data_IF_271867762016
#
_entry.id   IF_271867762016
#
_cell.length_a   1.000
_cell.length_b   1.000
_cell.length_c   1.000
_cell.angle_alpha   90.00
_cell.angle_beta   90.00
_cell.angle_gamma   90.00
#
_symmetry.space_group_name_H-M   'P 1'
#
loop_
_entity.id
_entity.type
_entity.pdbx_description
1 polymer ?
#
# COMPACT_ATOMS: atom_id res chain seq x y z
N UNK A 1 12.50 -16.95 22.85
CA UNK A 1 13.26 -16.28 24.56
C UNK A 1 13.30 -15.03 24.49
N UNK A 2 12.60 -14.21 25.68
CA UNK A 2 12.90 -12.91 26.04
C UNK A 2 14.59 -12.83 26.54
N UNK A 3 15.69 -11.93 26.28
CA UNK A 3 16.70 -12.62 26.68
C UNK A 3 16.54 -12.16 28.40
N UNK A 4 16.48 -12.28 28.93
CA UNK A 4 16.76 -12.47 30.61
C UNK A 4 17.18 -11.12 31.30
N UNK A 5 18.11 -10.18 30.24
CA UNK A 5 18.67 -8.55 30.95
C UNK A 5 17.51 -7.71 30.09
N UNK A 6 16.70 -7.79 29.50
CA UNK A 6 16.12 -6.68 29.05
C UNK A 6 14.57 -5.90 29.75
N UNK A 7 13.98 -7.18 30.75
CA UNK A 7 13.34 -6.77 31.62
C UNK A 7 14.22 -5.91 32.92
N UNK A 8 14.94 -5.95 33.29
CA UNK A 8 15.86 -5.19 33.94
C UNK A 8 16.43 -3.91 33.64
N UNK A 9 16.98 -3.98 32.54
CA UNK A 9 17.12 -3.17 31.81
C UNK A 9 16.03 -2.14 31.59
N UNK A 10 15.08 -2.28 31.18
CA UNK A 10 13.28 -1.22 30.97
C UNK A 10 13.18 -1.13 32.35
N UNK A 11 13.86 -1.65 33.27
CA UNK A 11 13.00 -1.57 35.13
C UNK A 11 14.16 -0.42 35.26
N UNK A 12 15.62 -0.25 35.36
CA UNK A 12 16.25 0.85 35.60
C UNK A 12 15.83 2.11 34.82
N UNK A 13 15.80 2.10 33.51
CA UNK A 13 15.17 3.77 33.23
C UNK A 13 13.96 3.92 33.59
N UNK A 14 12.90 3.05 33.57
CA UNK A 14 11.89 3.79 34.15
C UNK A 14 11.62 4.29 35.59
N UNK A 15 12.93 4.13 36.34
CA UNK A 15 12.94 4.63 38.09
C UNK A 15 13.40 6.05 37.33
N UNK A 16 14.07 6.58 36.15
CA UNK A 16 14.70 7.71 35.99
C UNK A 16 13.82 8.31 34.99
N UNK A 17 12.37 8.13 34.72
CA UNK A 17 11.51 8.29 34.13
C UNK A 17 12.03 8.80 32.32
N UNK A 18 12.77 7.96 32.38
CA UNK A 18 13.18 8.11 30.69
C UNK A 18 11.71 7.17 30.27
N UNK A 19 11.42 7.74 28.91
CA UNK A 19 10.51 6.90 28.33
C UNK A 19 11.35 6.52 27.22
N UNK A 20 11.42 5.00 26.99
CA UNK A 20 12.11 4.33 25.83
C UNK A 20 10.85 4.07 24.77
N UNK A 21 11.71 4.34 23.64
CA UNK A 21 11.13 3.37 22.29
C UNK A 21 10.81 2.15 22.24
N UNK A 22 10.79 1.58 23.20
CA UNK A 22 10.85 -0.12 22.98
C UNK A 22 10.67 -0.70 21.45
N UNK A 23 10.25 -0.64 20.97
CA UNK A 23 9.43 -1.10 19.76
C UNK A 23 10.07 -0.75 18.72
N UNK A 24 11.06 0.73 18.72
CA UNK A 24 11.62 0.78 17.41
C UNK A 24 12.84 0.63 16.89
N UNK A 25 13.25 -0.02 16.15
CA UNK A 25 14.39 -0.40 15.61
C UNK A 25 15.04 0.33 14.91
N UNK A 26 16.61 0.65 14.93
CA UNK A 26 17.46 1.35 13.74
C UNK A 26 16.89 2.82 14.14
N UNK A 27 16.55 3.15 12.56
CA UNK A 27 16.80 4.92 12.15
C UNK A 27 14.78 4.85 12.07
N UNK A 28 14.60 3.75 11.34
CA UNK A 28 13.10 4.08 10.33
C UNK A 28 12.08 2.91 10.47
N UNK A 29 12.66 1.76 11.55
CA UNK A 29 11.73 0.60 11.56
C UNK A 29 11.11 0.37 12.82
N UNK A 30 10.16 -0.53 13.51
CA UNK A 30 9.88 -0.87 14.39
C UNK A 30 9.47 -2.62 14.38
N UNK A 31 8.92 -2.69 15.57
CA UNK A 31 8.93 -4.45 15.39
C UNK A 31 7.45 -4.15 16.36
N UNK A 32 6.67 -5.43 16.11
CA UNK A 32 4.91 -5.28 16.86
C UNK A 32 5.23 -6.39 18.34
N UNK A 33 5.44 -5.98 19.23
CA UNK A 33 5.54 -6.87 20.32
C UNK A 33 4.00 -7.98 20.56
N UNK A 34 2.83 -7.42 20.28
CA UNK A 34 2.01 -7.88 19.91
C UNK A 34 1.19 -8.00 18.10
N UNK A 35 1.68 -9.28 17.38
CA UNK A 35 1.44 -9.03 16.17
C UNK A 35 -0.28 -8.89 15.29
N UNK A 36 -0.50 -7.91 15.34
CA UNK A 36 -1.60 -7.25 14.90
C UNK A 36 -2.18 -8.63 13.51
N UNK A 37 -3.15 -9.01 13.56
CA UNK A 37 -3.86 -10.13 12.33
C UNK A 37 -4.63 -9.27 11.19
N UNK A 38 -4.18 -9.53 10.09
CA UNK A 38 -5.17 -9.08 9.09
C UNK A 38 -6.13 -10.35 9.28
N UNK A 39 -7.20 -10.19 9.66
CA UNK A 39 -8.33 -11.52 9.41
C UNK A 39 -9.49 -11.31 8.93
N UNK A 40 -9.44 -10.23 8.05
CA UNK A 40 -10.02 -10.66 6.21
C UNK A 40 -9.77 -9.95 5.69
N UNK A 41 -10.09 -9.84 4.14
CA UNK A 41 -9.59 -8.63 3.11
C UNK A 41 -11.01 -8.89 2.19
N UNK A 42 -11.15 -7.38 1.57
CA UNK A 42 -11.62 -7.37 0.36
C UNK A 42 -11.17 -6.33 -1.05
N UNK A 43 -11.40 -6.53 -1.83
CA UNK A 43 -10.82 -5.80 -3.40
C UNK A 43 -12.09 -5.79 -4.25
N UNK A 44 -12.16 -4.85 -5.05
CA UNK A 44 -13.21 -4.11 -5.90
C UNK A 44 -11.95 -3.84 -6.99
N UNK A 45 -12.76 -4.46 -8.08
CA UNK A 45 -11.81 -3.86 -9.25
C UNK A 45 -12.42 -3.60 -10.20
N UNK A 46 -11.97 -2.36 -11.63
CA UNK A 46 -12.67 -2.31 -12.71
C UNK A 46 -12.56 -2.80 -13.90
N UNK A 47 -13.10 -2.69 -14.83
CA UNK A 47 -13.24 -3.20 -15.96
C UNK A 47 -12.01 -3.50 -16.79
N UNK A 48 -10.52 -2.58 -16.93
CA UNK A 48 -9.87 -2.99 -17.56
C UNK A 48 -8.85 -4.17 -16.50
N UNK A 49 -8.66 -3.38 -15.26
CA UNK A 49 -8.57 -4.90 -14.03
C UNK A 49 -9.12 -6.39 -14.22
N UNK A 50 -10.33 -6.39 -14.61
CA UNK A 50 -11.28 -7.51 -14.69
C UNK A 50 -10.65 -8.19 -16.28
N UNK A 51 -10.11 -7.81 -17.16
CA UNK A 51 -9.29 -8.46 -18.03
C UNK A 51 -8.16 -8.60 -17.64
N UNK A 52 -7.62 -8.65 -16.66
CA UNK A 52 -6.25 -9.03 -16.05
C UNK A 52 -5.71 -10.22 -15.73
N UNK A 53 -4.50 -10.33 -15.69
CA UNK A 53 -3.84 -11.69 -15.12
C UNK A 53 -4.80 -11.77 -13.58
N UNK A 54 -4.63 -11.02 -12.67
CA UNK A 54 -5.16 -11.45 -11.67
C UNK A 54 -6.78 -10.97 -11.31
N UNK A 55 -7.51 -11.11 -12.74
CA UNK A 55 -9.10 -10.87 -12.52
C UNK A 55 -9.88 -11.86 -11.41
N UNK A 56 -9.10 -13.40 -11.69
CA UNK A 56 -10.15 -14.25 -10.91
C UNK A 56 -9.92 -14.41 -9.48
N UNK A 57 -9.29 -13.44 -9.13
CA UNK A 57 -8.85 -13.14 -7.55
C UNK A 57 -9.27 -12.12 -6.92
N UNK A 58 -9.84 -11.46 -7.54
CA UNK A 58 -10.60 -10.12 -6.94
C UNK A 58 -12.11 -10.40 -6.43
N UNK A 59 -12.89 -9.56 -5.39
CA UNK A 59 -13.80 -10.51 -4.81
C UNK A 59 -14.97 -9.50 -5.22
N UNK A 60 -14.77 -8.43 -6.01
CA UNK A 60 -15.79 -8.21 -6.92
C UNK A 60 -15.38 -7.39 -8.24
N UNK A 61 -15.74 -7.63 -9.57
CA UNK A 61 -15.40 -6.58 -10.29
C UNK A 61 -16.44 -6.28 -11.37
N UNK A 62 -16.28 -4.81 -11.84
CA UNK A 62 -17.23 -4.51 -12.85
C UNK A 62 -17.35 -4.32 -13.74
N UNK A 63 -17.96 -4.18 -15.24
CA UNK A 63 -17.75 -3.61 -16.60
C UNK A 63 -18.16 -2.26 -16.56
N UNK A 64 -19.01 -1.78 -15.74
CA UNK A 64 -19.32 -0.20 -15.47
C UNK A 64 -18.29 0.71 -14.60
N UNK A 65 -17.26 1.40 -15.64
CA UNK A 65 -16.30 2.38 -15.14
C UNK A 65 -17.33 3.37 -14.34
N UNK A 66 -18.45 3.33 -14.01
CA UNK A 66 -18.82 4.64 -13.29
C UNK A 66 -19.18 3.57 -12.00
N UNK A 67 -19.29 2.93 -11.42
CA UNK A 67 -20.06 1.82 -10.64
C UNK A 67 -21.42 2.37 -10.43
N UNK A 68 -22.37 2.46 -11.42
CA UNK A 68 -23.54 3.37 -11.37
C UNK A 68 -23.68 4.52 -11.27
N UNK A 69 -22.92 5.36 -11.20
CA UNK A 69 -22.93 6.71 -10.55
C UNK A 69 -22.81 7.35 -11.47
N UNK A 70 -22.90 9.03 -11.20
CA UNK A 70 -22.83 10.18 -12.65
C UNK A 70 -21.79 10.88 -12.54
N UNK A 71 -20.51 10.63 -11.73
CA UNK A 71 -19.34 11.15 -12.50
C UNK A 71 -18.18 10.33 -11.71
N UNK A 72 -16.74 10.52 -11.98
CA UNK A 72 -15.91 9.47 -12.06
C UNK A 72 -15.11 9.74 -10.13
N UNK A 73 -15.45 10.97 -9.79
CA UNK A 73 -15.24 10.74 -8.32
C UNK A 73 -16.32 10.36 -7.45
N UNK A 74 -17.36 10.37 -7.96
CA UNK A 74 -18.52 9.74 -7.37
C UNK A 74 -18.68 8.02 -7.45
N UNK A 75 -17.96 8.09 -8.56
CA UNK A 75 -17.52 6.26 -8.77
C UNK A 75 -16.32 5.71 -7.78
N UNK A 76 -15.56 6.84 -7.64
CA UNK A 76 -14.38 6.48 -6.52
C UNK A 76 -14.71 6.51 -5.09
N UNK A 77 -15.65 6.86 -4.96
CA UNK A 77 -16.43 6.89 -3.96
C UNK A 77 -17.05 5.94 -3.28
N UNK A 78 -18.06 5.37 -4.56
CA UNK A 78 -19.02 4.06 -4.71
C UNK A 78 -18.20 2.90 -4.54
N UNK A 79 -16.64 2.50 -5.37
CA UNK A 79 -15.89 1.70 -5.09
C UNK A 79 -15.02 1.36 -3.92
N UNK A 80 -14.84 2.49 -2.94
CA UNK A 80 -14.89 2.79 -1.64
C UNK A 80 -15.78 2.12 -0.34
N UNK A 81 -16.99 2.06 -0.71
CA UNK A 81 -18.32 1.99 -0.11
C UNK A 81 -18.18 0.53 -0.60
N UNK A 82 -17.88 0.17 -1.49
CA UNK A 82 -17.91 -1.60 -1.60
C UNK A 82 -17.23 -2.17 -0.94
N UNK A 83 -15.93 -1.37 -1.09
CA UNK A 83 -14.60 -2.06 -0.62
C UNK A 83 -14.46 -2.50 0.94
N UNK A 84 -15.66 -1.86 1.85
CA UNK A 84 -15.71 -1.42 3.23
C UNK A 84 -16.75 -2.34 3.74
N UNK A 85 -17.72 -2.53 2.33
CA UNK A 85 -19.01 -3.54 2.59
C UNK A 85 -18.76 -5.10 2.81
N UNK A 86 -17.96 -5.57 1.54
CA UNK A 86 -17.29 -6.50 1.35
C UNK A 86 -16.76 -7.30 2.46
N UNK A 87 -15.65 -6.15 2.96
CA UNK A 87 -15.20 -6.71 4.38
C UNK A 87 -15.98 -6.58 5.18
N UNK A 88 -16.90 -5.95 5.79
CA UNK A 88 -18.07 -6.06 6.58
C UNK A 88 -18.69 -7.48 6.70
N UNK A 89 -19.06 -7.70 5.18
CA UNK A 89 -19.71 -9.25 5.25
C UNK A 89 -18.79 -10.34 5.08
N UNK A 90 -17.55 -9.97 4.83
CA UNK A 90 -16.49 -10.99 5.47
C UNK A 90 -16.21 -11.32 6.66
N UNK A 91 -15.88 -10.41 7.27
CA UNK A 91 -15.90 -10.11 8.57
C UNK A 91 -17.08 -10.51 9.42
N UNK A 92 -18.42 -10.74 9.01
CA UNK A 92 -19.41 -11.32 9.97
C UNK A 92 -19.36 -9.89 10.55
N UNK A 93 -19.35 -8.25 10.37
CA UNK A 93 -20.08 -7.28 11.39
C UNK A 93 -20.80 -6.35 10.59
N UNK A 94 -21.08 -5.76 10.82
CA UNK A 94 -21.79 -4.06 11.17
C UNK A 94 -20.90 -3.21 10.85
N UNK A 95 -21.08 -2.67 9.08
CA UNK A 95 -20.26 -0.90 9.27
C UNK A 95 -19.42 -0.49 10.33
N UNK A 96 -20.79 0.18 11.88
CA UNK A 96 -20.35 0.87 12.68
C UNK A 96 -19.51 -0.42 13.68
N UNK A 97 -19.78 -1.08 13.81
CA UNK A 97 -18.67 -2.12 14.30
C UNK A 97 -17.31 -1.97 14.10
N UNK A 98 -16.62 -1.16 13.25
CA UNK A 98 -15.19 -0.83 13.33
C UNK A 98 -15.32 0.36 14.08
N UNK A 99 -14.19 0.15 14.75
CA UNK A 99 -13.46 1.36 15.89
C UNK A 99 -12.49 2.27 14.99
N UNK A 100 -11.95 2.45 13.78
CA UNK A 100 -11.31 3.18 13.01
C UNK A 100 -11.42 2.49 11.47
N UNK A 101 -11.55 3.54 10.53
CA UNK A 101 -11.04 3.56 9.68
C UNK A 101 -9.90 4.13 9.06
N UNK A 102 -9.17 4.05 8.42
CA UNK A 102 -7.64 4.65 8.09
C UNK A 102 -8.27 4.66 6.76
N UNK A 103 -8.31 5.07 6.05
CA UNK A 103 -7.98 5.30 4.27
C UNK A 103 -7.67 6.63 3.44
N UNK A 104 -7.29 6.61 2.38
CA UNK A 104 -6.79 7.88 1.42
C UNK A 104 -7.20 6.98 -0.11
N UNK A 105 -6.64 8.15 -0.98
CA UNK A 105 -6.89 8.48 -2.50
C UNK A 105 -5.87 9.23 -3.21
N UNK A 106 -6.05 9.07 -4.37
CA UNK A 106 -5.30 10.19 -5.31
C UNK A 106 -6.13 11.63 -5.10
N UNK A 107 -6.95 11.87 -5.03
CA UNK A 107 -8.58 13.38 -4.90
C UNK A 107 -7.40 14.46 -4.48
N UNK A 108 -7.51 15.51 -4.22
CA UNK A 108 -7.18 16.41 -3.53
C UNK A 108 -8.02 15.74 -2.17
N UNK A 109 -7.19 16.18 -0.71
CA UNK A 109 -8.03 16.52 0.55
C UNK A 109 -8.63 15.05 0.45
N UNK A 110 -8.04 14.23 -0.24
CA UNK A 110 -8.93 12.60 -0.08
C UNK A 110 -10.28 12.41 -0.15
N UNK A 111 -10.92 13.47 -1.08
CA UNK A 111 -12.17 13.55 -1.31
C UNK A 111 -12.69 12.59 -1.40
N UNK A 112 -12.30 11.59 -2.21
CA UNK A 112 -12.82 9.90 -2.28
C UNK A 112 -13.18 8.93 -0.94
N UNK A 113 -11.84 9.22 -0.60
CA UNK A 113 -12.34 8.66 0.97
C UNK A 113 -13.11 9.11 1.95
N UNK A 114 -13.09 10.77 2.02
CA UNK A 114 -14.01 11.44 3.19
C UNK A 114 -15.55 11.41 2.65
N UNK A 115 -15.62 11.61 1.89
CA UNK A 115 -17.02 11.20 0.82
C UNK A 115 -17.47 9.81 1.22
N UNK A 116 -16.36 8.92 1.12
CA UNK A 116 -16.99 7.54 1.54
C UNK A 116 -17.66 7.02 2.64
N UNK A 117 -17.29 7.54 3.50
CA UNK A 117 -17.76 7.64 5.26
C UNK A 117 -18.29 8.02 5.69
N UNK A 118 -19.00 9.10 4.63
CA UNK A 118 -20.16 10.10 5.11
C UNK A 118 -20.93 9.50 5.40
N UNK A 119 -21.36 9.63 6.82
CA UNK A 119 -22.68 9.52 7.41
C UNK A 119 -22.92 8.31 7.60
N UNK A 120 -21.95 7.56 7.75
CA UNK A 120 -21.56 5.84 8.11
C UNK A 120 -21.86 5.97 9.72
N UNK A 121 -20.88 6.90 10.41
CA UNK A 121 -20.89 7.09 12.07
C UNK A 121 -19.78 6.20 12.45
N UNK A 122 -18.45 6.02 11.74
CA UNK A 122 -17.49 5.31 12.27
C UNK A 122 -16.47 6.47 12.43
N UNK A 123 -15.58 6.37 12.98
CA UNK A 123 -14.27 7.14 13.22
C UNK A 123 -13.20 6.93 12.15
N UNK A 124 -12.80 7.76 11.75
CA UNK A 124 -12.21 7.96 10.28
C UNK A 124 -10.80 8.80 10.37
N UNK A 125 -9.90 8.31 9.69
CA UNK A 125 -8.16 9.20 9.51
C UNK A 125 -8.07 9.24 8.40
N UNK A 126 -8.48 10.62 7.71
CA UNK A 126 -7.64 10.68 5.77
C UNK A 126 -6.15 10.72 6.12
N UNK A 127 -5.46 9.29 4.87
CA UNK A 127 -3.70 9.13 4.87
C UNK A 127 -4.01 9.72 3.71
N UNK A 128 -2.71 10.16 3.26
CA UNK A 128 -2.32 10.66 2.25
C UNK A 128 -0.81 10.50 1.70
N UNK A 129 -0.20 9.12 1.03
CA UNK A 129 0.84 8.64 1.11
C UNK A 129 1.54 8.62 -0.85
N UNK A 130 0.05 9.46 -1.64
CA UNK A 130 0.12 9.33 -2.81
C UNK A 130 -0.21 7.63 -2.75
N UNK A 131 0.17 6.88 -4.01
CA UNK A 131 0.17 5.31 -4.37
C UNK A 131 0.56 4.63 -3.18
N UNK A 132 1.49 4.67 -2.35
CA UNK A 132 1.76 4.06 -0.65
C UNK A 132 0.70 4.18 0.26
N UNK A 133 -0.35 4.63 0.18
CA UNK A 133 -1.51 4.70 0.97
C UNK A 133 -1.75 3.56 1.61
N UNK A 134 -1.44 2.30 0.65
CA UNK A 134 -2.07 1.34 1.62
C UNK A 134 -1.25 0.41 2.25
N UNK A 135 0.04 0.50 1.55
CA UNK A 135 1.19 0.25 3.08
C UNK A 135 1.21 1.35 4.22
N UNK A 136 1.02 2.75 4.08
CA UNK A 136 0.87 3.65 5.33
C UNK A 136 -0.25 3.16 5.95
N UNK A 137 -1.28 2.71 5.53
CA UNK A 137 -2.45 2.61 5.69
C UNK A 137 -2.71 1.51 6.93
N UNK A 138 -1.80 0.10 6.26
CA UNK A 138 -1.97 -1.28 7.06
C UNK A 138 -0.32 -0.56 8.44
N UNK A 139 0.72 0.16 8.15
CA UNK A 139 1.64 0.76 9.26
C UNK A 139 0.90 1.07 9.91
N UNK A 140 -0.01 2.27 10.00
CA UNK A 140 -0.57 2.84 11.16
C UNK A 140 -1.84 1.97 11.58
N UNK A 141 -2.45 1.00 10.78
CA UNK A 141 -2.78 -0.12 11.60
C UNK A 141 -2.69 -0.48 12.58
N UNK A 142 -1.49 -1.22 11.82
CA UNK A 142 -0.64 -1.97 13.36
C UNK A 142 -0.05 -1.37 14.04
N UNK A 143 0.48 0.09 13.78
CA UNK A 143 0.73 0.77 15.12
C UNK A 143 -0.64 0.89 16.43
N UNK A 144 -1.60 1.24 15.82
CA UNK A 144 -3.02 1.99 16.78
C UNK A 144 -3.47 0.33 17.43
N UNK A 145 -3.49 -0.86 16.69
CA UNK A 145 -4.35 -2.41 17.57
C UNK A 145 -3.21 -2.56 18.05
N UNK A 146 -1.47 -2.69 17.76
CA UNK A 146 -0.43 -2.86 18.21
C UNK A 146 -0.15 -2.20 19.64
N UNK A 147 -0.48 -0.91 19.97
CA UNK A 147 -1.15 -0.10 20.64
C UNK A 147 -1.96 -0.01 21.56
N UNK A 148 -3.14 -0.93 21.62
CA UNK A 148 -3.96 -1.58 22.20
C UNK A 148 -4.89 0.29 22.16
N UNK A 149 -4.89 0.84 21.66
CA UNK A 149 -5.81 2.32 21.04
C UNK A 149 -7.31 1.67 20.22
N UNK A 150 -7.45 0.32 19.32
CA UNK A 150 -8.28 -0.23 19.02
C UNK A 150 -8.40 -1.30 18.70
N UNK A 151 -9.11 -2.37 18.39
CA UNK A 151 -9.28 -3.83 18.03
C UNK A 151 -9.68 -4.10 16.56
N UNK A 152 -10.38 -3.10 16.24
CA UNK A 152 -11.14 -3.26 14.52
C UNK A 152 -10.89 -2.51 13.52
N UNK A 153 -9.64 -2.15 12.90
CA UNK A 153 -9.09 -1.04 12.65
C UNK A 153 -9.17 -1.62 10.79
N UNK A 154 -9.99 -0.59 10.30
CA UNK A 154 -10.06 -1.08 8.33
C UNK A 154 -9.19 0.19 8.08
N UNK A 155 -8.33 -0.98 7.64
CA UNK A 155 -7.19 0.15 6.20
C UNK A 155 -7.60 -0.15 4.94
N UNK A 156 -7.62 0.67 4.29
CA UNK A 156 -8.35 0.72 2.71
C UNK A 156 -7.65 1.93 2.43
N UNK A 157 -7.97 2.11 0.88
CA UNK A 157 -7.24 2.82 -0.09
C UNK A 157 -8.07 2.55 -1.87
N UNK A 158 -7.95 3.17 -2.52
CA UNK A 158 -8.10 3.56 -4.05
C UNK A 158 -7.60 4.01 -4.97
N UNK A 159 -8.14 3.87 -5.99
CA UNK A 159 -7.63 4.94 -6.89
C UNK A 159 -8.80 4.55 -7.98
N UNK A 160 -9.25 6.02 -8.97
CA UNK A 160 -9.90 5.30 -10.45
C UNK A 160 -9.58 6.13 -11.30
N UNK A 161 -9.09 5.16 -12.58
CA UNK A 161 -8.21 6.07 -13.58
C UNK A 161 -8.63 7.53 -14.08
N UNK A 162 -9.99 7.34 -14.36
CA UNK A 162 -10.39 8.68 -14.86
C UNK A 162 -10.21 9.87 -14.09
N UNK A 163 -10.58 9.66 -12.52
CA UNK A 163 -10.55 10.33 -11.56
C UNK A 163 -9.05 11.26 -11.42
N UNK A 164 -7.83 10.24 -11.32
CA UNK A 164 -6.60 10.78 -11.19
C UNK A 164 -5.73 11.49 -12.22
N UNK A 165 -6.47 10.41 -13.24
CA UNK A 165 -5.65 11.21 -14.47
C UNK A 165 -5.82 12.43 -15.11
N UNK A 166 -7.39 12.84 -15.10
CA UNK A 166 -7.71 14.16 -15.07
C UNK A 166 -7.35 14.73 -14.01
N UNK A 167 -6.35 14.64 -12.76
CA UNK A 167 -5.88 15.80 -12.02
C UNK A 167 -4.43 15.80 -12.01
N UNK A 168 -4.20 14.76 -12.38
CA UNK A 168 -2.33 14.59 -12.29
C UNK A 168 -2.17 14.70 -13.62
N UNK A 169 -2.51 14.15 -14.81
CA UNK A 169 -2.28 14.51 -16.30
C UNK A 169 -3.45 15.08 -17.54
N UNK A 170 -3.47 16.31 -16.90
CA UNK A 170 -4.38 17.20 -17.52
C UNK A 170 -3.72 17.52 -18.81
N UNK A 171 -4.60 17.30 -20.15
CA UNK A 171 -5.92 17.24 -20.44
C UNK A 171 -6.35 15.76 -20.66
N UNK A 172 -7.00 14.85 -19.87
CA UNK A 172 -7.37 13.77 -19.85
C UNK A 172 -8.48 13.69 -21.33
N UNK A 173 -8.96 14.47 -21.48
CA UNK A 173 -10.03 14.93 -22.59
C UNK A 173 -9.37 15.17 -23.93
N UNK A 174 -7.90 15.54 -24.11
CA UNK A 174 -7.41 16.10 -25.07
C UNK A 174 -6.54 15.22 -25.96
N UNK A 175 -6.85 13.32 -25.30
CA UNK A 175 -6.71 12.32 -26.19
C UNK A 175 -5.09 12.27 -26.74
N UNK A 176 -4.38 12.84 -25.56
CA UNK A 176 -2.76 12.73 -26.14
C UNK A 176 -2.43 11.32 -25.56
N UNK A 177 -0.98 10.92 -26.93
CA UNK A 177 -0.76 9.65 -27.18
C UNK A 177 0.22 9.54 -25.66
N UNK A 178 -0.11 8.71 -24.59
CA UNK A 178 0.96 8.18 -23.47
C UNK A 178 2.51 7.58 -23.82
N UNK A 179 3.52 8.20 -23.58
CA UNK A 179 4.98 7.72 -23.51
C UNK A 179 5.10 6.23 -22.98
N UNK A 180 5.83 5.87 -23.56
CA UNK A 180 6.17 4.17 -23.01
C UNK A 180 6.44 4.11 -22.00
N UNK A 181 7.16 5.02 -21.23
CA UNK A 181 7.32 5.15 -20.01
C UNK A 181 6.23 5.17 -18.73
N UNK A 182 5.01 5.62 -19.57
CA UNK A 182 4.13 6.31 -18.74
C UNK A 182 3.12 4.27 -18.04
N UNK A 183 2.24 4.80 -17.05
CA UNK A 183 1.59 3.95 -16.19
C UNK A 183 0.32 4.17 -16.58
N UNK A 184 -0.76 3.12 -16.29
CA UNK A 184 -2.20 3.02 -16.29
C UNK A 184 -2.18 3.00 -14.91
N UNK A 185 -3.30 3.94 -14.62
CA UNK A 185 -3.76 4.30 -13.05
C UNK A 185 -4.88 3.43 -12.90
N UNK A 186 -4.48 2.34 -11.85
CA UNK A 186 -6.06 1.47 -11.74
C UNK A 186 -6.90 1.86 -10.99
N UNK A 187 -8.63 1.27 -11.90
CA UNK A 187 -9.51 1.59 -11.22
C UNK A 187 -9.54 0.22 -10.52
N UNK A 188 -9.68 0.54 -8.64
CA UNK A 188 -9.47 -0.40 -7.86
C UNK A 188 -9.78 -0.02 -6.23
N UNK A 189 -10.01 -0.42 -5.87
CA UNK A 189 -10.29 -0.74 -4.00
C UNK A 189 -9.82 -1.56 -3.28
N UNK A 190 -8.79 -1.73 -2.32
CA UNK A 190 -8.23 -2.86 -1.37
C UNK A 190 -9.00 -2.33 -0.55
N UNK A 191 -9.23 -3.38 0.90
CA UNK A 191 -9.40 -3.03 2.48
C UNK A 191 -9.39 -3.88 3.11
N UNK A 192 -8.11 -4.27 4.10
CA UNK A 192 -7.82 -5.45 4.99
C UNK A 192 -8.22 -4.36 6.30
N UNK A 193 -9.02 -5.62 7.29
CA UNK A 193 -9.02 -5.46 8.42
C UNK A 193 -8.59 -6.11 9.21
N UNK A 194 -7.71 -5.17 10.43
CA UNK A 194 -6.58 -5.29 11.13
C UNK A 194 -7.11 -5.23 12.76
N UNK A 195 -6.88 -7.11 13.29
CA UNK A 195 -7.10 -6.91 14.69
C UNK A 195 -6.46 -7.42 15.70
N UNK A 196 -6.62 -7.06 16.77
CA UNK A 196 -5.95 -7.75 18.08
C UNK A 196 -5.56 -9.33 18.32
N UNK A 197 -7.13 -10.02 18.02
CA UNK A 197 -6.79 -11.41 17.49
C UNK A 197 -7.59 -11.55 16.38
N UNK A 198 -7.40 -13.14 16.35
CA UNK A 198 -8.06 -13.91 15.22
C UNK A 198 -7.11 -14.44 14.07
N UNK A 199 -7.58 -15.28 13.38
CA UNK A 199 -6.69 -16.10 12.59
C UNK A 199 -6.95 -15.25 11.36
N UNK A 200 -5.39 -15.67 10.61
CA UNK A 200 -5.13 -14.78 8.90
C UNK A 200 -3.41 -14.80 9.30
N UNK A 201 -2.68 -13.61 8.24
CA UNK A 201 -1.50 -13.13 7.59
C UNK A 201 -1.55 -12.53 9.48
N UNK A 202 -0.45 -11.96 9.73
CA UNK A 202 0.20 -11.44 10.78
C UNK A 202 0.98 -9.99 10.39
N UNK A 203 1.03 -9.09 10.88
CA UNK A 203 1.96 -8.05 10.42
C UNK A 203 2.89 -8.30 11.80
N UNK A 204 4.45 -8.46 11.43
CA UNK A 204 5.35 -8.89 12.50
C UNK A 204 6.00 -7.10 12.59
N UNK A 205 6.50 -6.24 11.82
CA UNK A 205 7.18 -4.93 11.73
C UNK A 205 6.88 -4.03 10.26
N UNK A 206 7.24 -3.14 10.47
CA UNK A 206 6.91 -2.20 9.24
C UNK A 206 8.81 -1.01 9.64
N UNK A 207 8.46 -0.18 8.53
CA UNK A 207 9.24 0.45 8.22
C UNK A 207 8.95 1.70 7.58
N UNK A 208 9.06 3.20 8.16
CA UNK A 208 8.85 4.35 7.37
C UNK A 208 9.51 4.92 6.85
N UNK A 209 9.26 5.12 5.82
CA UNK A 209 10.00 5.99 4.00
C UNK A 209 10.46 6.65 4.77
N UNK A 210 11.12 7.43 4.10
CA UNK A 210 11.70 9.07 3.74
C UNK A 210 11.33 9.54 2.43
N UNK A 211 11.01 10.64 2.51
CA UNK A 211 10.81 11.58 1.11
C UNK A 211 12.27 11.62 0.66
N UNK A 212 12.27 11.13 -0.91
CA UNK A 212 13.55 11.03 -1.68
C UNK A 212 12.98 11.49 -2.63
N UNK A 213 14.13 12.87 -3.19
CA UNK A 213 14.00 13.50 -4.41
C UNK A 213 15.57 13.59 -4.73
N UNK A 214 15.35 12.78 -6.28
CA UNK A 214 16.40 12.98 -7.29
C UNK A 214 16.38 13.72 -8.58
N UNK A 215 15.60 14.74 -8.80
CA UNK A 215 15.14 16.10 -9.48
C UNK A 215 14.20 15.19 -10.67
N UNK A 216 14.10 13.83 -10.27
CA UNK A 216 13.00 13.96 -11.58
C UNK A 216 11.81 14.64 -11.52
N UNK A 217 11.25 15.08 -12.76
CA UNK A 217 10.09 16.11 -13.25
C UNK A 217 9.37 15.96 -14.22
N UNK A 218 9.54 14.74 -14.65
CA UNK A 218 8.54 14.20 -15.75
C UNK A 218 7.66 13.52 -14.83
N UNK A 219 6.32 13.74 -15.05
CA UNK A 219 5.02 13.19 -14.72
C UNK A 219 4.82 11.78 -15.09
N UNK A 220 5.01 11.42 -16.65
CA UNK A 220 5.29 10.16 -17.31
C UNK A 220 6.44 8.86 -16.73
N UNK A 221 7.13 9.47 -15.99
CA UNK A 221 7.79 8.46 -15.65
C UNK A 221 8.17 8.67 -13.88
N UNK A 222 6.90 8.13 -13.60
CA UNK A 222 6.96 8.06 -12.12
C UNK A 222 7.96 6.93 -11.39
N UNK A 223 7.87 5.87 -11.73
CA UNK A 223 8.42 4.66 -12.07
C UNK A 223 9.83 4.99 -11.43
N UNK A 224 10.76 6.11 -12.24
CA UNK A 224 12.19 6.41 -11.96
C UNK A 224 12.22 7.41 -10.57
N UNK A 225 11.03 8.70 -9.94
CA UNK A 225 10.78 9.10 -9.34
C UNK A 225 10.48 7.88 -7.66
N UNK A 226 10.12 7.28 -8.14
CA UNK A 226 9.73 6.28 -6.66
C UNK A 226 10.59 5.00 -6.62
N UNK A 227 11.35 4.57 -7.49
CA UNK A 227 12.52 3.49 -7.34
C UNK A 227 13.38 3.70 -6.06
N UNK A 228 14.23 5.17 -5.98
CA UNK A 228 14.94 5.33 -5.17
C UNK A 228 14.51 5.48 -3.73
N UNK A 229 13.37 6.15 -3.31
CA UNK A 229 12.16 5.96 -2.36
C UNK A 229 12.31 4.66 -1.82
N UNK A 230 11.66 3.37 -2.80
CA UNK A 230 11.84 1.72 -2.54
C UNK A 230 13.37 1.03 -1.74
N UNK A 231 13.93 1.77 -2.80
CA UNK A 231 15.47 1.27 -2.61
C UNK A 231 16.01 1.39 -1.02
N UNK A 232 15.60 2.75 -0.64
CA UNK A 232 16.18 3.64 0.72
C UNK A 232 15.26 3.26 1.88
N UNK A 233 13.90 2.22 1.69
CA UNK A 233 13.13 1.99 2.82
C UNK A 233 13.47 0.45 2.54
N UNK A 234 13.96 -0.32 1.77
CA UNK A 234 13.62 -1.42 1.63
C UNK A 234 15.05 -1.50 2.13
N UNK A 235 15.94 -1.11 1.87
CA UNK A 235 18.03 -0.91 2.35
C UNK A 235 17.42 -0.85 4.33
N UNK A 236 16.99 0.42 4.41
CA UNK A 236 16.41 0.65 5.66
C UNK A 236 15.96 -0.45 6.88
N UNK A 237 14.67 -1.89 6.31
CA UNK A 237 14.27 -3.01 6.52
C UNK A 237 15.53 -3.57 6.67
N UNK A 238 16.45 -3.83 6.07
CA UNK A 238 17.06 -4.97 6.07
C UNK A 238 18.24 -4.46 7.19
N UNK A 239 18.74 -3.19 7.00
CA UNK A 239 19.74 -2.75 8.09
C UNK A 239 19.09 -2.87 9.83
N UNK A 240 17.83 -1.77 9.86
CA UNK A 240 17.45 -1.80 11.13
C UNK A 240 17.13 -3.08 11.78
N UNK A 241 16.43 -3.90 11.03
CA UNK A 241 16.03 -5.62 11.66
C UNK A 241 16.68 -6.82 11.15
N UNK A 242 17.99 -6.34 10.75
CA UNK A 242 18.96 -7.44 10.59
C UNK A 242 18.31 -8.74 9.46
N UNK A 243 17.64 -8.20 8.78
CA UNK A 243 17.32 -9.19 7.80
C UNK A 243 18.00 -8.99 6.19
N UNK A 244 17.50 -10.03 5.65
CA UNK A 244 18.43 -10.04 3.93
C UNK A 244 17.21 -10.73 3.21
N UNK A 245 16.83 -10.11 1.30
CA UNK A 245 16.25 -10.39 0.98
C UNK A 245 15.80 -11.98 1.23
N UNK A 246 16.70 -12.96 1.26
CA UNK A 246 16.37 -14.39 1.30
C UNK A 246 15.57 -14.47 2.62
N UNK A 247 15.09 -14.01 3.76
CA UNK A 247 14.68 -14.02 4.75
C UNK A 247 13.14 -14.10 4.69
N UNK A 248 12.44 -12.90 3.31
CA UNK A 248 11.32 -13.07 2.19
C UNK A 248 11.31 -13.96 1.40
N UNK A 249 9.96 -14.88 0.86
CA UNK A 249 9.58 -15.42 -0.18
C UNK A 249 9.18 -14.55 -1.34
N UNK A 250 8.58 -13.15 -1.33
CA UNK A 250 8.88 -12.07 -2.30
C UNK A 250 9.07 -10.72 -1.10
N UNK A 251 9.65 -9.59 -2.15
CA UNK A 251 9.25 -8.31 -2.00
C UNK A 251 8.51 -7.89 -2.94
N UNK A 252 7.62 -7.12 -2.63
CA UNK A 252 6.43 -6.49 -3.27
C UNK A 252 6.16 -5.27 -3.05
N UNK A 253 7.06 -4.73 -4.54
CA UNK A 253 6.70 -2.84 -4.58
C UNK A 253 4.96 -2.38 -4.91
N UNK A 254 4.18 -1.03 -4.53
CA UNK A 254 3.24 -0.88 -5.21
C UNK A 254 3.09 -0.72 -6.66
N UNK A 255 3.95 -0.03 -7.26
CA UNK A 255 3.30 0.74 -8.56
C UNK A 255 4.97 1.08 -9.11
N UNK A 256 6.35 0.41 -8.93
CA UNK A 256 6.89 0.91 -9.59
C UNK A 256 6.37 0.66 -11.62
N UNK A 257 5.87 -0.26 -11.99
CA UNK A 257 6.00 -0.57 -13.15
C UNK A 257 7.21 -1.21 -14.02
N UNK A 258 7.48 -1.84 -14.87
CA UNK A 258 8.52 -1.93 -15.61
C UNK A 258 9.97 -1.20 -15.04
N UNK A 259 9.68 -0.24 -15.60
CA UNK A 259 10.87 0.41 -16.00
C UNK A 259 11.38 0.81 -14.25
N UNK A 260 10.63 1.42 -13.18
CA UNK A 260 11.18 1.41 -12.02
C UNK A 260 11.66 0.68 -11.34
N UNK A 261 10.40 -0.88 -11.67
CA UNK A 261 11.36 -1.84 -10.93
C UNK A 261 12.99 -2.42 -11.57
N UNK A 262 13.23 -2.40 -12.53
CA UNK A 262 14.26 -2.39 -13.23
C UNK A 262 15.80 -1.74 -12.86
N UNK A 263 15.07 -0.02 -12.46
CA UNK A 263 16.30 1.02 -11.85
C UNK A 263 16.37 0.43 -10.29
N UNK A 264 15.02 -0.20 -9.55
CA UNK A 264 15.53 -0.79 -8.54
C UNK A 264 16.35 -1.95 -8.26
N UNK A 265 16.03 -2.47 -9.13
CA UNK A 265 17.24 -3.93 -9.20
C UNK A 265 18.30 -3.49 -9.49
N UNK A 266 18.39 -2.62 -10.24
CA UNK A 266 20.21 -1.99 -10.69
C UNK A 266 20.48 -1.11 -9.47
N UNK A 267 19.99 -0.62 -8.77
CA UNK A 267 20.34 0.05 -7.26
C UNK A 267 20.44 -0.23 -6.45
N UNK A 268 19.55 -1.77 -6.35
CA UNK A 268 20.37 -3.10 -5.28
C UNK A 268 21.53 -3.51 -5.79
N UNK A 269 21.66 -4.31 -6.79
CA UNK A 269 23.17 -4.61 -7.60
C UNK A 269 23.82 -3.58 -6.98
N UNK A 270 23.87 -2.20 -7.37
CA UNK A 270 25.25 -1.09 -7.16
C UNK A 270 25.72 -0.83 -5.65
N UNK A 271 24.44 -1.04 -4.82
CA UNK A 271 24.80 -0.98 -3.59
C UNK A 271 24.52 -2.43 -2.44
N UNK A 272 24.88 -3.37 -3.47
CA UNK A 272 25.50 -4.73 -2.38
C UNK A 272 23.90 -5.39 -2.01
N UNK A 273 23.30 -4.97 -2.13
CA UNK A 273 21.69 -5.23 -2.40
C UNK A 273 20.94 -6.27 -2.98
N UNK A 274 21.65 -7.29 -3.26
CA UNK A 274 20.73 -8.12 -4.70
C UNK A 274 19.13 -8.61 -4.50
N UNK A 275 18.66 -7.61 -4.73
CA UNK A 275 16.90 -8.10 -5.17
C UNK A 275 16.57 -9.26 -4.97
N UNK A 276 17.19 -9.17 -6.70
CA UNK A 276 16.67 -10.62 -8.01
C UNK A 276 15.75 -11.25 -7.85
N UNK A 277 15.54 -12.52 -7.76
CA UNK A 277 14.15 -13.21 -8.19
C UNK A 277 12.91 -13.17 -6.78
N UNK A 278 13.28 -12.14 -5.95
CA UNK A 278 12.52 -11.86 -4.53
C UNK A 278 11.76 -10.71 -5.29
N UNK A 279 12.07 -9.63 -5.99
CA UNK A 279 11.18 -8.37 -6.39
C UNK A 279 10.71 -8.49 -7.00
N UNK A 280 8.85 -8.40 -6.91
CA UNK A 280 7.43 -8.28 -7.89
C UNK A 280 7.28 -6.98 -7.69
N UNK A 281 6.58 -6.69 -8.68
CA UNK A 281 5.85 -5.26 -8.59
C UNK A 281 4.26 -5.73 -8.92
N UNK A 282 3.44 -4.84 -7.77
CA UNK A 282 1.98 -4.93 -8.67
C UNK A 282 2.05 -4.18 -9.72
N UNK A 283 2.14 -3.03 -10.15
CA UNK A 283 1.67 -2.51 -11.17
C UNK A 283 2.23 -3.67 -12.70
N UNK A 284 2.99 -4.29 -12.75
CA UNK A 284 3.63 -5.78 -13.16
C UNK A 284 2.58 -7.19 -13.03
N UNK A 285 1.94 -6.96 -11.97
CA UNK A 285 1.63 -8.06 -12.07
C UNK A 285 -0.44 -8.02 -12.41
N UNK A 286 -1.00 -6.87 -12.35
CA UNK A 286 -1.98 -6.16 -12.23
C UNK A 286 -2.96 -6.66 -13.78
N UNK A 287 -2.03 -6.08 -14.56
CA UNK A 287 -1.69 -6.11 -16.14
C UNK A 287 -1.19 -7.08 -17.09
N UNK A 288 -1.31 -7.01 -17.84
CA UNK A 288 -0.78 -8.17 -19.37
C UNK A 288 -0.75 -7.06 -20.34
N UNK A 289 0.50 -6.38 -19.93
CA UNK A 289 1.49 -5.29 -20.92
C UNK A 289 1.43 -5.96 -22.42
N UNK A 290 1.37 -7.99 -22.66
CA UNK A 290 1.31 -7.68 -24.00
C UNK A 290 0.22 -7.55 -24.62
N UNK A 291 -1.08 -7.64 -23.92
CA UNK A 291 -2.03 -7.66 -25.16
C UNK A 291 -3.33 -6.07 -24.28
N UNK A 292 -2.66 -5.64 -22.92
CA UNK A 292 -3.08 -4.75 -22.69
C UNK A 292 -2.49 -3.31 -22.72
N UNK A 293 -3.23 -2.17 -23.54
CA UNK A 293 -2.35 -1.18 -23.44
C UNK A 293 -1.90 -0.27 -22.55
N UNK A 294 -1.16 -0.59 -21.87
CA UNK A 294 -1.14 0.09 -20.23
C UNK A 294 1.25 0.56 -20.54
N UNK A 295 1.52 0.02 -21.07
CA UNK A 295 3.04 0.65 -21.29
C UNK A 295 3.82 -0.10 -20.06
N UNK A 296 4.22 0.62 -19.24
CA UNK A 296 4.79 0.14 -18.30
C UNK A 296 4.01 -0.80 -17.13
N UNK A 297 3.11 -0.64 -16.93
CA UNK A 297 2.11 -1.46 -16.05
C UNK A 297 1.05 -1.04 -15.27
N UNK A 298 0.74 -1.27 -14.12
CA UNK A 298 0.22 -0.45 -13.33
C UNK A 298 0.38 0.77 -12.44
N UNK A 299 -0.38 1.56 -11.90
CA UNK A 299 -0.09 2.39 -11.16
C UNK A 299 -0.88 3.30 -10.00
N UNK A 300 -1.28 3.75 -9.22
CA UNK A 300 -2.08 4.67 -8.22
C UNK A 300 -2.24 3.42 -6.85
N UNK A 301 -2.62 4.30 -5.88
CA UNK A 301 -2.86 3.74 -4.47
C UNK A 301 -3.87 2.20 -4.54
N UNK A 302 -4.63 2.33 -5.60
CA UNK A 302 -5.63 1.06 -6.02
C UNK A 302 -4.45 0.10 -6.39
N UNK A 303 -3.61 0.56 -7.01
CA UNK A 303 -2.84 -0.78 -7.45
C UNK A 303 -2.35 -2.32 -6.95
N UNK A 304 -1.38 -1.20 -5.55
CA UNK A 304 -0.98 -1.95 -4.67
C UNK A 304 -2.27 -2.53 -3.57
N UNK A 305 -3.53 -1.91 -3.63
CA UNK A 305 -4.45 -2.59 -2.27
C UNK A 305 -5.02 -3.67 -3.26
N UNK A 306 -5.37 -3.86 -4.87
CA UNK A 306 -6.25 -4.69 -5.01
C UNK A 306 -5.43 -6.24 -5.24
N UNK A 307 -4.23 -5.61 -5.69
CA UNK A 307 -3.25 -6.87 -5.66
C UNK A 307 -2.76 -7.54 -4.70
N UNK A 308 -2.66 -6.78 -3.19
CA UNK A 308 -1.98 -7.14 -1.93
C UNK A 308 -3.97 -8.00 -1.37
N UNK A 309 -4.94 -7.23 -1.45
CA UNK A 309 -6.42 -8.02 -1.13
C UNK A 309 -6.61 -8.79 -2.10
N UNK A 310 -6.54 -8.87 -3.09
CA UNK A 310 -6.99 -9.80 -4.32
C UNK A 310 -6.12 -11.33 -3.80
N UNK A 311 -4.88 -11.13 -4.37
CA UNK A 311 -3.96 -12.32 -3.92
C UNK A 311 -2.95 -12.91 -3.46
N UNK A 312 -2.21 -11.39 -2.39
CA UNK A 312 -1.66 -11.79 -1.34
C UNK A 312 -1.00 -12.30 -0.27
N UNK A 313 -2.43 -11.75 -0.03
CA UNK A 313 -3.08 -12.08 1.41
C UNK A 313 -3.54 -13.31 1.40
N UNK A 314 -4.06 -13.93 0.43
CA UNK A 314 -5.10 -15.01 0.21
C UNK A 314 -4.15 -16.42 0.28
N UNK A 315 -2.39 -16.28 -0.62
CA UNK A 315 -1.40 -16.50 -0.94
C UNK A 315 -0.98 -17.14 0.63
N UNK A 316 -0.88 -15.94 1.41
CA UNK A 316 0.13 -16.24 2.90
C UNK A 316 -1.18 -16.73 3.95
N UNK A 317 -1.84 -16.61 3.66
CA UNK A 317 -3.28 -17.15 4.48
C UNK A 317 -3.46 -19.09 4.06
N UNK A 318 -3.25 -19.07 2.63
CA UNK A 318 -2.98 -20.54 2.39
C UNK A 318 -1.79 -21.29 2.70
N UNK A 319 -0.51 -20.37 3.58
CA UNK A 319 0.65 -21.28 3.53
C UNK A 319 0.93 -21.32 2.29
N UNK A 320 0.73 -20.90 1.10
CA UNK A 320 1.99 -20.47 -0.01
C UNK A 320 2.97 -19.33 -0.02
N UNK A 321 2.61 -18.49 0.58
CA UNK A 321 3.87 -17.36 1.26
C UNK A 321 4.00 -17.69 2.43
N UNK A 322 5.02 -17.69 3.13
CA UNK A 322 5.38 -17.54 4.33
C UNK A 322 5.58 -16.24 5.17
N UNK A 323 6.43 -15.29 4.08
CA UNK A 323 6.74 -13.90 4.51
C UNK A 323 6.72 -12.82 3.42
N UNK A 324 6.17 -12.18 3.39
CA UNK A 324 6.29 -10.83 2.38
C UNK A 324 6.70 -9.47 2.77
N UNK A 325 7.40 -8.96 2.09
CA UNK A 325 7.75 -7.29 2.49
C UNK A 325 6.94 -6.65 1.61
N UNK A 326 5.86 -6.06 2.02
CA UNK A 326 5.36 -5.14 1.28
C UNK A 326 5.50 -3.98 1.23
N UNK A 327 6.14 -3.20 0.03
CA UNK A 327 6.80 -1.97 0.37
C UNK A 327 5.60 -1.53 -0.77
N UNK A 328 4.86 -0.45 -0.04
CA UNK A 328 4.29 0.73 -0.82
C UNK A 328 4.51 1.98 -1.42
N UNK A 329 5.12 2.29 -2.97
CA UNK A 329 5.65 3.49 -3.60
C UNK A 329 4.91 4.25 -3.56
N UNK A 330 5.26 5.42 -3.61
CA UNK A 330 4.07 6.40 -3.86
C UNK A 330 5.39 7.69 -4.79
N UNK A 331 4.63 8.34 -5.67
CA UNK A 331 4.77 9.97 -6.51
C UNK A 331 4.38 11.01 -5.87
N UNK A 332 4.86 11.99 -4.78
CA UNK A 332 4.61 13.12 -4.30
C UNK A 332 4.26 14.56 -5.12
N UNK A 333 3.42 13.89 -6.11
CA UNK A 333 3.16 14.65 -7.28
C UNK A 333 1.63 15.63 -7.18
N UNK A 334 1.95 16.86 -7.31
CA UNK A 334 0.82 18.18 -7.04
C UNK A 334 0.54 18.33 -8.73
N UNK A 335 -0.38 18.96 -9.21
CA UNK A 335 -0.42 20.04 -10.08
C UNK A 335 0.17 21.21 -10.04
N UNK A 336 0.17 21.51 -8.84
CA UNK A 336 1.43 22.90 -8.83
C UNK A 336 2.25 22.93 -8.24
N UNK A 337 2.60 21.80 -8.21
CA UNK A 337 4.33 21.61 -8.05
C UNK A 337 4.61 21.37 -9.54
N UNK A 338 4.21 20.46 -10.33
CA UNK A 338 4.32 20.23 -11.64
C UNK A 338 4.76 21.54 -12.38
N UNK A 339 3.29 22.42 -12.15
CA UNK A 339 3.06 23.92 -12.77
C UNK A 339 4.40 24.85 -12.36
N UNK A 340 5.09 24.75 -11.33
CA UNK A 340 5.76 25.26 -10.42
C UNK A 340 7.28 24.72 -11.35
N UNK A 341 7.25 23.98 -11.90
CA UNK A 341 8.61 23.00 -12.55
C UNK A 341 9.47 22.65 -11.35
N UNK A 342 8.75 21.77 -10.05
CA UNK A 342 9.56 21.47 -9.29
C UNK A 342 9.85 19.91 -9.34
N UNK A 343 10.40 19.26 -8.98
CA UNK A 343 10.52 17.33 -9.17
C UNK A 343 9.27 17.12 -8.29
N UNK A 344 9.68 15.33 -8.69
CA UNK A 344 8.43 14.86 -7.94
C UNK A 344 9.16 13.92 -7.14
N UNK A 345 9.07 14.24 -5.58
CA UNK A 345 9.91 13.61 -4.67
C UNK A 345 9.18 11.93 -4.13
N UNK A 346 9.68 11.40 -4.24
CA UNK A 346 9.18 9.49 -3.74
C UNK A 346 8.79 9.14 -2.63
N UNK A 347 8.44 8.45 -2.02
CA UNK A 347 7.92 7.68 -0.62
C UNK A 347 7.77 6.43 -0.73
N UNK A 348 8.20 5.49 0.13
CA UNK A 348 7.74 4.07 0.17
C UNK A 348 7.78 3.77 1.73
N UNK A 349 6.48 3.21 2.25
CA UNK A 349 6.56 2.71 3.04
C UNK A 349 6.95 0.87 3.54
N UNK A 350 7.52 0.51 4.07
CA UNK A 350 7.25 -1.47 4.09
C UNK A 350 6.45 -1.79 5.65
N UNK A 351 5.43 -2.80 4.91
CA UNK A 351 5.10 -3.62 5.99
C UNK A 351 5.36 -5.31 5.75
N UNK A 352 6.10 -5.68 6.56
CA UNK A 352 6.42 -7.26 6.66
C UNK A 352 5.21 -8.14 7.43
N UNK A 353 4.63 -8.95 6.55
CA UNK A 353 3.41 -9.73 6.86
C UNK A 353 4.12 -11.22 6.58
N UNK A 354 3.49 -11.90 7.77
CA UNK A 354 3.87 -13.53 7.99
C UNK A 354 2.65 -13.96 7.60
N UNK A 355 2.67 -15.62 7.09
CA UNK A 355 1.44 -16.08 7.60
C UNK A 355 1.06 -16.44 8.83
N UNK A 356 -0.31 -16.74 8.90
CA UNK A 356 -0.76 -16.84 10.26
C UNK A 356 -0.68 -18.18 10.77
N UNK A 357 0.05 -19.10 9.97
CA UNK A 357 -0.14 -20.77 9.99
C UNK A 357 0.90 -21.17 10.37
N UNK A 358 1.31 -22.20 11.71
CA UNK A 358 2.47 -22.22 12.31
C UNK A 358 2.80 -23.73 11.21
#
# INVERSE_FOLDING_TARGET
>A
MKPAGMDAFIRLFQKEGVILAINKRGKQSFVLPQLPVIRCWASIAGKKESEGPLAHTFDVTTQDTYFGQKTWEQAEKRMQQMALEKLAEKAGMKKKEFDLVLSGDLLNQCIGSSFSLRNMGIPHLGLYGACSTMAESLLIASMVVGGGFADKVAAMTSSHFASSERQYRFPLGYGGQRTPTAQWTVTGAGAALVCTSGTGPRIECCTIGTVTDLGIKDANNMGAAMAPAAFDTIRAHMEDLGRKPEDFDLIVTGDLGQLGKEMLLELGKRNHLPLGGKLMDCGTLVFDNTVQDVHAGGSGCGCSAITLCGELLKKLDEGKLRRILFCGTGALLSPTSTQQGLPIPGVCHAVSIITGRD
#
